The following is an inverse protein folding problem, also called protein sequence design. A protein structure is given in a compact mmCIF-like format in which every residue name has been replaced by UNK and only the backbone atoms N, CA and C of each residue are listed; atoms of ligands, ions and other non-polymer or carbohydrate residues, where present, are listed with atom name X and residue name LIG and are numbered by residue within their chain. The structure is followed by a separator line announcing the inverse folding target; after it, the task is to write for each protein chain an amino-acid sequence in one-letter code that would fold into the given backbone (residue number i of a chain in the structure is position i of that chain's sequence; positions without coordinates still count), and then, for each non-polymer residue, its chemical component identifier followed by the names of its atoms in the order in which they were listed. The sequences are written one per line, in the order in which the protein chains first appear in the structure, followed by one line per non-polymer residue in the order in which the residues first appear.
data_IF_031985859056
#
_entry.id   IF_031985859056
#
_cell.length_a   1.000
_cell.length_b   1.000
_cell.length_c   1.000
_cell.angle_alpha   90.00
_cell.angle_beta   90.00
_cell.angle_gamma   90.00
#
_symmetry.space_group_name_H-M   'P 1'
#
loop_
_entity.id
_entity.type
_entity.pdbx_description
1 polymer ?
#
# COMPACT_ATOMS: atom_id res chain seq x y z
N UNK A 1 -14.21 2.74 -19.38
CA UNK A 1 -13.74 1.38 -20.32
C UNK A 1 -14.16 1.90 -22.00
N UNK A 2 -13.75 0.20 -22.33
CA UNK A 2 -13.38 0.81 -24.12
C UNK A 2 -12.44 1.91 -24.40
N UNK A 3 -12.35 3.08 -25.59
CA UNK A 3 -11.23 3.66 -25.76
C UNK A 3 -10.85 4.52 -24.86
N UNK A 4 -11.46 4.99 -23.79
CA UNK A 4 -11.06 6.07 -22.66
C UNK A 4 -9.99 5.25 -21.43
N UNK A 5 -10.58 3.46 -21.32
CA UNK A 5 -9.51 2.79 -20.40
C UNK A 5 -7.88 2.48 -21.60
N UNK A 6 -8.44 2.23 -23.08
CA UNK A 6 -7.00 2.04 -23.72
C UNK A 6 -6.25 3.30 -23.73
N UNK A 7 -6.67 4.86 -24.30
CA UNK A 7 -6.23 5.98 -23.85
C UNK A 7 -5.08 5.57 -22.84
N UNK A 8 -5.09 5.51 -21.05
CA UNK A 8 -4.83 5.62 -19.93
C UNK A 8 -3.93 4.62 -20.11
N UNK A 9 -4.29 3.34 -20.36
CA UNK A 9 -3.59 1.78 -20.50
C UNK A 9 -1.99 2.20 -21.40
N UNK A 10 -2.31 3.08 -22.62
CA UNK A 10 -1.28 3.29 -23.19
C UNK A 10 -0.09 4.06 -22.95
N UNK A 11 -1.02 5.30 -21.99
CA UNK A 11 -0.14 6.34 -21.79
C UNK A 11 0.75 5.84 -20.28
N UNK A 12 -0.21 5.23 -19.51
CA UNK A 12 0.99 3.86 -18.27
C UNK A 12 1.46 3.10 -18.95
N UNK A 13 1.42 2.28 -19.74
CA UNK A 13 2.50 1.50 -19.97
C UNK A 13 3.86 1.55 -20.94
N UNK A 14 3.97 3.39 -21.01
CA UNK A 14 5.13 3.63 -21.61
C UNK A 14 5.50 3.96 -20.29
N UNK A 15 5.41 4.90 -19.14
CA UNK A 15 5.98 5.30 -17.86
C UNK A 15 6.49 4.34 -16.87
N UNK A 16 5.73 3.55 -16.87
CA UNK A 16 5.36 2.36 -15.67
C UNK A 16 5.85 0.89 -16.12
N UNK A 17 5.46 0.31 -17.15
CA UNK A 17 5.60 -1.08 -17.67
C UNK A 17 6.60 -1.36 -18.35
N UNK A 18 7.19 -0.09 -19.59
CA UNK A 18 8.25 -0.61 -20.27
C UNK A 18 9.55 -0.57 -19.84
N UNK A 19 10.94 -1.22 -20.42
CA UNK A 19 11.84 -1.40 -19.42
C UNK A 19 12.28 0.14 -19.47
N UNK A 20 12.10 1.55 -20.01
CA UNK A 20 12.96 2.43 -20.00
C UNK A 20 12.04 3.08 -18.69
N UNK A 21 10.57 2.54 -18.53
CA UNK A 21 10.29 3.67 -17.90
C UNK A 21 10.40 2.60 -15.99
N UNK A 22 10.44 1.35 -16.57
CA UNK A 22 10.86 0.64 -14.53
C UNK A 22 11.63 0.83 -14.52
N UNK A 23 13.02 1.15 -15.29
CA UNK A 23 13.85 1.31 -14.58
C UNK A 23 14.21 3.21 -13.89
N UNK A 24 12.92 3.79 -14.18
CA UNK A 24 13.11 5.14 -13.63
C UNK A 24 13.05 4.69 -11.90
N UNK A 25 12.34 3.66 -11.89
CA UNK A 25 11.80 3.15 -9.96
C UNK A 25 12.74 2.62 -9.99
N UNK A 26 13.67 2.16 -10.15
CA UNK A 26 15.28 1.12 -9.27
C UNK A 26 15.46 1.97 -8.12
N UNK A 27 15.89 3.00 -9.06
CA UNK A 27 16.69 3.61 -7.27
C UNK A 27 15.59 4.12 -6.31
N UNK A 28 14.39 4.38 -6.52
CA UNK A 28 13.25 4.33 -5.48
C UNK A 28 13.25 3.14 -4.33
N UNK A 29 12.97 2.24 -5.55
CA UNK A 29 12.67 0.72 -4.48
C UNK A 29 13.74 0.35 -4.05
N UNK A 30 15.20 0.24 -4.84
CA UNK A 30 16.31 0.11 -3.55
C UNK A 30 16.67 0.45 -2.77
N UNK A 31 16.15 2.11 -2.69
CA UNK A 31 16.20 2.55 -1.33
C UNK A 31 15.82 1.96 -0.29
N UNK A 32 14.01 1.75 -0.70
CA UNK A 32 13.49 1.32 0.75
C UNK A 32 14.02 -0.09 0.71
N UNK A 33 14.26 -1.30 0.05
CA UNK A 33 14.81 -2.12 0.21
C UNK A 33 16.03 -2.57 1.31
N UNK A 34 16.73 -1.36 0.70
CA UNK A 34 17.77 -1.23 1.91
C UNK A 34 17.97 -1.08 3.40
N UNK A 35 16.66 0.17 3.60
CA UNK A 35 16.25 0.53 4.78
C UNK A 35 16.03 -0.86 5.16
N UNK A 36 14.58 -1.32 4.56
CA UNK A 36 14.07 -2.50 5.14
C UNK A 36 14.72 -3.59 5.86
N UNK A 37 16.12 -3.73 5.02
CA UNK A 37 17.36 -4.32 5.08
C UNK A 37 17.58 -4.58 6.22
N UNK A 38 18.26 -3.16 6.58
CA UNK A 38 19.13 -2.58 7.84
C UNK A 38 17.84 -2.22 9.02
N UNK A 39 16.56 -2.53 8.82
CA UNK A 39 15.92 -2.63 9.87
C UNK A 39 15.68 -3.79 10.41
N UNK A 40 15.55 -4.81 9.91
CA UNK A 40 15.30 -5.97 10.08
C UNK A 40 17.04 -7.01 10.59
N UNK A 41 18.00 -5.98 9.76
CA UNK A 41 19.59 -6.55 10.78
C UNK A 41 19.32 -5.69 11.79
N UNK A 42 19.01 -4.56 12.21
CA UNK A 42 19.05 -3.93 13.67
C UNK A 42 18.60 -4.46 14.59
N UNK A 43 17.12 -5.08 14.67
CA UNK A 43 16.74 -6.33 15.34
C UNK A 43 17.00 -7.06 15.49
N UNK A 44 17.40 -7.69 14.97
CA UNK A 44 18.39 -8.92 14.63
C UNK A 44 19.69 -8.80 15.97
N UNK A 45 20.25 -7.77 15.44
CA UNK A 45 21.58 -7.49 16.79
C UNK A 45 20.98 -7.34 17.57
N UNK A 46 19.86 -6.65 17.97
CA UNK A 46 18.82 -6.30 19.34
C UNK A 46 18.75 -7.67 20.17
N UNK A 47 18.69 -8.58 19.44
CA UNK A 47 18.24 -10.20 19.84
C UNK A 47 19.59 -10.97 20.99
N UNK A 48 19.55 -11.10 21.74
CA UNK A 48 20.80 -12.17 22.33
C UNK A 48 20.91 -13.18 21.64
N UNK A 49 19.78 -13.72 21.15
CA UNK A 49 20.20 -14.62 20.10
C UNK A 49 21.17 -14.67 19.00
N UNK A 50 21.14 -13.55 18.68
CA UNK A 50 21.16 -13.27 17.35
C UNK A 50 20.48 -13.61 16.10
N UNK A 51 19.20 -13.93 16.60
CA UNK A 51 18.23 -14.78 15.28
C UNK A 51 16.87 -13.73 15.42
N UNK A 52 15.98 -13.73 14.51
CA UNK A 52 14.56 -13.28 14.50
C UNK A 52 14.05 -14.30 14.09
N UNK A 53 12.79 -14.70 14.97
CA UNK A 53 11.45 -14.80 14.47
C UNK A 53 10.38 -14.16 15.03
N UNK A 54 9.93 -13.94 13.40
CA UNK A 54 8.59 -12.58 13.53
C UNK A 54 7.90 -12.99 12.27
N UNK A 55 6.84 -12.65 12.55
CA UNK A 55 5.54 -12.64 11.42
C UNK A 55 6.09 -11.40 10.85
N UNK A 56 6.44 -11.55 8.98
CA UNK A 56 6.67 -10.52 8.44
C UNK A 56 5.80 -9.95 7.41
N UNK A 57 4.25 -10.52 7.78
CA UNK A 57 3.41 -10.21 7.56
C UNK A 57 3.18 -8.37 7.13
N UNK A 58 2.96 -8.14 8.48
CA UNK A 58 2.86 -6.42 8.39
C UNK A 58 4.40 -5.72 8.15
N UNK A 59 5.16 -6.55 8.00
CA UNK A 59 6.74 -5.18 8.02
C UNK A 59 6.89 -5.20 6.24
N UNK A 60 6.10 -6.65 5.48
CA UNK A 60 6.10 -6.53 4.03
C UNK A 60 5.24 -5.41 3.51
N UNK A 61 3.96 -5.32 4.33
CA UNK A 61 3.08 -4.77 3.60
C UNK A 61 3.46 -2.96 4.00
N UNK A 62 3.70 -2.76 5.21
CA UNK A 62 4.27 -1.45 5.21
C UNK A 62 5.29 -1.54 4.13
N UNK A 63 6.63 -2.34 3.94
CA UNK A 63 7.98 -2.19 2.96
C UNK A 63 6.94 -2.12 1.60
N UNK A 64 6.31 -2.54 1.20
CA UNK A 64 5.58 -2.91 -0.10
C UNK A 64 4.88 -0.91 -0.36
N UNK A 65 3.87 -0.88 0.72
CA UNK A 65 3.08 0.38 1.00
C UNK A 65 4.18 1.90 0.42
N UNK A 66 5.40 1.77 0.94
CA UNK A 66 6.55 2.62 1.34
C UNK A 66 7.31 2.85 -0.04
N UNK A 67 7.53 1.92 -0.20
CA UNK A 67 7.98 1.68 -2.11
C UNK A 67 7.56 1.94 -2.66
N UNK A 68 5.91 1.55 -2.92
CA UNK A 68 5.12 2.04 -3.89
C UNK A 68 4.92 3.75 -3.79
N UNK A 69 4.21 4.47 -2.71
CA UNK A 69 4.52 5.52 -2.37
C UNK A 69 5.67 6.67 -3.16
N UNK A 70 7.33 5.93 -2.61
CA UNK A 70 8.33 6.48 -3.08
C UNK A 70 8.24 6.09 -4.59
N UNK A 71 7.98 5.07 -5.27
CA UNK A 71 8.44 4.85 -6.43
C UNK A 71 7.16 5.70 -7.19
N UNK A 72 5.85 5.88 -6.96
CA UNK A 72 4.88 7.11 -7.14
C UNK A 72 4.95 8.32 -7.46
N UNK A 73 5.20 8.88 -5.83
CA UNK A 73 5.29 10.15 -5.94
C UNK A 73 6.72 10.80 -5.95
N UNK A 74 7.25 10.19 -5.13
CA UNK A 74 8.44 10.13 -4.67
C UNK A 74 8.82 11.12 -2.91
N UNK A 75 8.03 10.24 -2.35
CA UNK A 75 8.03 10.68 -1.12
C UNK A 75 8.06 9.62 0.06
N UNK A 76 8.47 10.00 0.82
CA UNK A 76 9.08 8.85 1.79
C UNK A 76 8.06 8.82 2.85
N UNK A 77 6.89 7.82 2.94
CA UNK A 77 6.53 7.96 4.23
C UNK A 77 6.52 7.63 5.76
N UNK A 78 7.89 7.08 5.93
CA UNK A 78 8.34 6.66 6.96
C UNK A 78 7.66 5.36 7.66
N UNK A 79 7.41 4.57 6.93
CA UNK A 79 6.56 3.36 7.34
C UNK A 79 7.58 1.94 8.24
N UNK A 80 9.25 2.16 7.88
CA UNK A 80 9.86 1.44 8.21
C UNK A 80 10.90 1.23 9.25
N UNK A 81 10.12 3.13 9.72
CA UNK A 81 11.09 3.77 11.07
C UNK A 81 10.31 2.91 12.29
N UNK A 82 11.30 2.99 13.55
CA UNK A 82 10.73 2.11 14.63
C UNK A 82 8.98 3.07 15.18
N UNK A 83 9.23 4.05 14.98
CA UNK A 83 7.73 5.01 15.30
C UNK A 83 6.91 5.63 14.04
N UNK A 84 6.20 4.68 13.12
CA UNK A 84 5.78 5.30 12.14
C UNK A 84 4.77 6.32 12.28
N UNK A 85 4.79 7.49 11.17
CA UNK A 85 3.82 8.97 11.78
C UNK A 85 2.22 8.05 11.88
N UNK A 86 1.82 8.75 12.67
CA UNK A 86 0.59 8.62 12.49
C UNK A 86 -0.62 8.82 11.97
N UNK A 87 -0.51 9.55 10.94
CA UNK A 87 -0.89 9.62 9.24
C UNK A 87 -0.13 8.51 8.64
N UNK A 88 0.76 8.20 8.31
CA UNK A 88 1.11 7.30 7.34
C UNK A 88 0.06 6.00 7.62
N UNK A 89 -0.04 5.31 9.40
CA UNK A 89 -0.55 4.65 10.12
C UNK A 89 -1.91 4.61 9.89
N UNK A 90 -2.58 5.82 9.70
CA UNK A 90 -3.93 5.99 9.18
C UNK A 90 -4.14 5.53 7.47
N UNK A 91 -2.99 5.86 6.93
CA UNK A 91 -3.01 5.75 5.29
C UNK A 91 -3.65 3.83 5.41
N UNK A 92 -2.22 3.07 5.76
CA UNK A 92 -2.46 1.84 6.09
C UNK A 92 -3.24 1.54 5.88
N UNK A 93 -4.15 1.36 7.56
CA UNK A 93 -5.35 1.36 8.16
C UNK A 93 -6.98 1.43 7.30
N UNK A 94 -6.51 2.23 6.02
CA UNK A 94 -7.67 2.64 5.33
C UNK A 94 -7.78 1.98 4.36
N UNK A 95 -6.26 1.77 3.50
CA UNK A 95 -6.10 0.81 2.34
C UNK A 95 -6.72 -0.72 2.93
N UNK A 96 -6.26 -1.16 3.92
CA UNK A 96 -6.44 -2.93 4.45
C UNK A 96 -7.54 -2.71 4.81
N UNK A 97 -8.35 -1.84 5.28
CA UNK A 97 -9.96 -1.45 5.57
C UNK A 97 -10.88 -1.49 4.19
N UNK A 98 -10.27 -1.10 3.18
CA UNK A 98 -10.74 -0.83 1.91
C UNK A 98 -10.93 -1.99 1.30
N UNK A 99 -9.71 -3.01 1.06
CA UNK A 99 -9.16 -4.47 0.81
C UNK A 99 -10.22 -5.43 1.39
N UNK A 100 -10.12 -5.29 2.64
CA UNK A 100 -10.77 -5.95 3.74
C UNK A 100 -12.55 -6.45 3.28
N UNK A 101 -13.18 -5.01 2.95
CA UNK A 101 -14.55 -4.10 2.74
C UNK A 101 -15.03 -4.98 1.59
N UNK A 102 -14.09 -4.35 0.49
CA UNK A 102 -14.29 -4.63 -1.30
C UNK A 102 -15.08 -6.24 -1.63
N UNK A 103 -14.07 -6.94 -0.78
CA UNK A 103 -15.03 -8.63 -0.99
C UNK A 103 -15.81 -8.86 -0.55
N UNK A 104 -16.47 -8.95 0.40
CA UNK A 104 -18.20 -9.17 0.92
C UNK A 104 -18.95 -8.25 -0.23
N UNK A 105 -18.72 -6.92 -0.27
CA UNK A 105 -19.14 -5.84 -1.34
C UNK A 105 -19.32 -6.42 -2.67
N UNK A 106 -18.63 -7.12 -3.34
CA UNK A 106 -18.27 -7.43 -4.47
C UNK A 106 -19.77 -8.87 -4.87
N UNK A 107 -20.05 -9.25 -3.51
CA UNK A 107 -21.22 -10.33 -3.70
C UNK A 107 -22.34 -9.89 -3.34
N UNK A 108 -23.12 -8.75 -3.14
CA UNK A 108 -24.14 -8.47 -3.10
C UNK A 108 -24.71 -8.00 -3.93
N UNK A 109 -25.74 -8.18 -4.31
CA UNK A 109 -26.54 -7.38 -5.46
C UNK A 109 -26.80 -5.64 -5.06
N UNK A 110 -26.78 -5.58 -6.36
CA UNK A 110 -26.87 -4.14 -5.99
C UNK A 110 -27.87 -2.98 -5.95
N UNK A 111 -29.02 -3.73 -5.55
CA UNK A 111 -30.50 -3.55 -5.35
C UNK A 111 -30.51 -3.93 -3.67
N UNK A 112 -29.54 -4.58 -3.33
CA UNK A 112 -29.51 -5.08 -1.49
C UNK A 112 -28.95 -4.27 -1.34
N UNK A 113 -27.57 -3.43 -1.57
CA UNK A 113 -26.59 -1.99 -1.47
C UNK A 113 -27.62 -1.23 -0.90
N UNK A 114 -28.22 -0.95 -1.22
CA UNK A 114 -29.26 0.22 -1.01
C UNK A 114 -30.05 0.57 0.03
N UNK A 115 -30.09 -0.81 0.52
CA UNK A 115 -31.46 -1.18 1.78
C UNK A 115 -30.32 -1.79 2.68
N UNK A 116 -29.20 -1.90 2.39
CA UNK A 116 -27.91 -2.16 3.67
C UNK A 116 -27.34 -0.89 3.71
N UNK A 117 -28.27 -0.52 4.77
CA UNK A 117 -27.39 0.90 5.79
C UNK A 117 -26.52 0.06 6.61
N UNK A 118 -25.23 -0.69 6.16
CA UNK A 118 -24.90 -1.66 6.84
C UNK A 118 -23.48 -0.90 7.14
N UNK A 119 -23.09 -0.60 8.06
CA UNK A 119 -21.62 -0.69 8.99
C UNK A 119 -20.70 -1.31 7.69
N UNK A 120 -20.62 -1.64 6.64
CA UNK A 120 -19.61 -2.36 6.19
C UNK A 120 -19.65 -1.31 4.71
N UNK A 121 -20.70 -0.75 4.08
CA UNK A 121 -20.46 0.31 3.44
C UNK A 121 -20.11 1.58 4.03
N UNK A 122 -20.33 1.98 5.17
CA UNK A 122 -19.87 3.05 5.59
C UNK A 122 -18.12 3.25 6.05
N UNK A 123 -17.76 2.02 6.61
CA UNK A 123 -17.00 1.94 6.83
C UNK A 123 -15.91 1.37 5.13
N UNK A 124 -16.58 1.10 4.52
CA UNK A 124 -15.64 0.82 2.96
C UNK A 124 -15.43 2.54 2.37
N UNK A 125 -16.96 2.89 2.31
CA UNK A 125 -16.52 4.83 1.85
C UNK A 125 -15.38 5.59 2.96
N UNK A 126 -15.68 5.65 4.23
CA UNK A 126 -14.52 6.50 4.90
C UNK A 126 -13.04 5.84 4.44
N UNK A 127 -12.66 4.37 4.42
CA UNK A 127 -11.89 4.01 4.03
C UNK A 127 -11.09 4.63 2.61
N UNK A 128 -12.55 4.90 2.26
CA UNK A 128 -11.86 5.62 0.62
C UNK A 128 -11.60 6.91 0.40
N UNK A 129 -12.43 7.66 1.60
CA UNK A 129 -11.87 9.07 1.90
C UNK A 129 -11.09 9.28 2.39
N UNK A 130 -10.47 8.36 3.08
CA UNK A 130 -9.40 8.47 3.75
C UNK A 130 -7.84 8.27 3.32
N UNK A 131 -8.11 7.34 2.10
CA UNK A 131 -6.99 7.08 0.89
C UNK A 131 -7.25 8.66 -0.50
N UNK A 132 -8.20 9.07 -0.36
CA UNK A 132 -8.08 10.54 -1.30
C UNK A 132 -7.84 11.54 -0.57
N UNK A 133 -7.31 11.60 0.88
CA UNK A 133 -7.29 12.58 1.64
C UNK A 133 -5.94 12.54 1.89
N UNK A 134 -4.92 11.49 1.24
CA UNK A 134 -3.36 11.99 1.39
C UNK A 134 -3.32 12.19 -0.38
#
# INVERSE_FOLDING_TARGET
NGEEWRSDRLALNREVISPAGARKFLPFLDAVARDFAAALHRRVQKNARRSLTVDLHRDLFRFTLEASSYALYGERLGLLEETPAAEAQRFIGAVETMLRTTLPLLFVPPGLLRCLDHRLWRDHMAAWDAIFQH
#
